data_IF_851233914581
#
_entry.id   IF_851233914581
#
_cell.length_a   1.000
_cell.length_b   1.000
_cell.length_c   1.000
_cell.angle_alpha   90.00
_cell.angle_beta   90.00
_cell.angle_gamma   90.00
#
_symmetry.space_group_name_H-M   'P 1'
#
loop_
_entity.id
_entity.type
_entity.pdbx_description
1 polymer ?
#
# COMPACT_ATOMS: atom_id res chain seq x y z
N UNK A 1 24.38 -39.84 42.61
CA UNK A 1 22.69 -39.79 42.02
C UNK A 1 22.52 -38.46 41.79
N UNK A 2 22.26 -37.34 42.54
CA UNK A 2 22.55 -35.84 42.46
C UNK A 2 22.66 -35.01 41.03
N UNK A 3 23.95 -35.26 40.68
CA UNK A 3 24.22 -34.64 39.69
C UNK A 3 23.42 -35.88 38.20
N UNK A 4 22.95 -36.99 38.14
CA UNK A 4 22.81 -37.10 37.55
C UNK A 4 21.12 -36.41 37.06
N UNK A 5 20.55 -36.27 37.88
CA UNK A 5 19.05 -35.75 37.89
C UNK A 5 19.25 -34.18 37.81
N UNK A 6 20.65 -33.36 37.63
CA UNK A 6 20.55 -32.05 37.45
C UNK A 6 21.15 -32.03 35.97
N UNK A 7 21.98 -33.38 35.32
CA UNK A 7 22.16 -33.21 34.13
C UNK A 7 20.59 -33.21 33.29
N UNK A 8 19.46 -34.08 33.12
CA UNK A 8 18.58 -33.95 32.80
C UNK A 8 17.56 -33.21 33.01
N UNK A 9 17.74 -32.11 33.82
CA UNK A 9 17.18 -30.88 33.67
C UNK A 9 17.87 -29.84 33.77
N UNK A 10 19.09 -29.39 33.10
CA UNK A 10 19.79 -28.83 32.46
C UNK A 10 19.53 -29.14 30.93
N UNK A 11 19.26 -30.92 30.36
CA UNK A 11 18.88 -31.12 28.86
C UNK A 11 17.72 -30.78 28.80
N UNK A 12 16.73 -31.05 29.77
CA UNK A 12 15.44 -30.67 29.20
C UNK A 12 15.30 -29.00 29.14
N UNK A 13 15.93 -28.26 29.89
CA UNK A 13 16.06 -26.39 29.53
C UNK A 13 16.60 -25.87 28.20
N UNK A 14 17.63 -26.77 28.02
CA UNK A 14 18.03 -26.87 26.90
C UNK A 14 17.13 -26.86 25.14
N UNK A 15 16.74 -27.93 25.38
CA UNK A 15 16.18 -28.76 24.32
C UNK A 15 14.56 -27.40 24.37
N UNK A 16 14.29 -27.08 25.27
CA UNK A 16 13.21 -26.24 25.25
C UNK A 16 13.46 -24.48 24.95
N UNK A 17 14.13 -24.11 25.55
CA UNK A 17 14.83 -23.14 24.64
C UNK A 17 15.48 -22.79 23.39
N UNK A 18 15.85 -24.16 22.81
CA UNK A 18 15.64 -24.05 21.46
C UNK A 18 14.86 -24.11 20.62
N UNK A 19 13.64 -24.64 20.99
CA UNK A 19 12.47 -25.28 20.31
C UNK A 19 11.99 -23.62 20.01
N UNK A 20 11.80 -22.83 21.65
CA UNK A 20 11.32 -21.88 21.66
C UNK A 20 11.86 -20.54 20.52
N UNK A 21 13.20 -20.96 20.46
CA UNK A 21 14.24 -20.14 19.64
C UNK A 21 13.80 -20.03 18.07
N UNK A 22 13.78 -21.44 18.02
CA UNK A 22 13.56 -21.90 16.23
C UNK A 22 11.93 -21.10 15.88
N UNK A 23 10.80 -21.66 17.00
CA UNK A 23 9.54 -20.74 16.37
C UNK A 23 9.87 -19.52 16.42
N UNK A 24 9.89 -18.95 17.10
CA UNK A 24 10.30 -17.49 17.15
C UNK A 24 11.22 -16.87 15.94
N UNK A 25 12.06 -17.51 15.74
CA UNK A 25 12.56 -16.95 14.66
C UNK A 25 11.64 -17.23 13.08
N UNK A 26 10.86 -18.77 13.16
CA UNK A 26 10.14 -18.98 12.13
C UNK A 26 8.77 -18.08 12.03
N UNK A 27 8.47 -17.70 12.92
CA UNK A 27 7.65 -16.70 13.08
C UNK A 27 7.90 -15.17 12.60
N UNK A 28 9.03 -14.65 13.46
CA UNK A 28 9.32 -13.72 12.39
C UNK A 28 10.01 -13.51 11.00
N UNK A 29 10.58 -14.55 10.88
CA UNK A 29 10.80 -14.95 9.42
C UNK A 29 9.58 -14.95 8.85
N UNK A 30 8.36 -15.10 8.69
CA UNK A 30 7.62 -15.77 7.84
C UNK A 30 6.55 -14.04 8.42
N UNK A 31 6.47 -13.53 9.09
CA UNK A 31 5.90 -12.04 9.48
C UNK A 31 6.75 -11.22 8.38
N UNK A 32 8.11 -11.12 7.97
CA UNK A 32 9.08 -10.87 7.61
C UNK A 32 9.37 -11.20 5.69
N UNK A 33 8.40 -11.95 5.57
CA UNK A 33 8.13 -12.11 4.16
C UNK A 33 7.20 -11.29 3.82
N UNK A 34 8.03 -10.08 3.23
CA UNK A 34 7.47 -8.86 2.58
C UNK A 34 7.30 -9.14 1.00
N UNK A 35 5.76 -9.25 1.33
CA UNK A 35 5.12 -9.45 -0.18
C UNK A 35 4.92 -7.90 -0.51
N UNK A 36 5.90 -7.84 -1.55
CA UNK A 36 5.94 -6.32 -1.87
C UNK A 36 4.30 -5.54 -2.74
N UNK A 37 3.86 -4.49 -2.14
CA UNK A 37 2.67 -3.73 -3.09
C UNK A 37 3.56 -2.98 -4.18
N UNK A 38 3.82 -3.34 -4.82
CA UNK A 38 3.96 -2.57 -6.16
C UNK A 38 3.07 -2.22 -6.66
N UNK A 39 2.96 -0.59 -7.01
CA UNK A 39 2.10 -0.05 -7.74
C UNK A 39 2.72 0.63 -9.23
N UNK A 40 2.51 -0.03 -10.58
CA UNK A 40 2.92 0.66 -11.56
C UNK A 40 1.83 1.88 -12.14
N UNK A 41 1.89 2.71 -12.24
CA UNK A 41 1.24 3.90 -12.41
C UNK A 41 0.98 4.21 -14.29
N UNK A 42 0.06 3.67 -14.75
CA UNK A 42 -0.01 3.64 -16.15
C UNK A 42 -0.12 4.90 -16.94
N UNK A 43 -0.95 5.75 -16.14
CA UNK A 43 -1.50 6.90 -16.35
C UNK A 43 -2.58 7.55 -14.99
N UNK A 44 -2.44 9.06 -15.54
CA UNK A 44 -3.02 9.45 -14.38
C UNK A 44 -3.49 10.83 -14.89
N UNK A 45 -4.99 10.93 -14.79
CA UNK A 45 -5.54 12.54 -15.25
C UNK A 45 -6.95 13.12 -14.25
N UNK A 46 -6.30 14.32 -14.34
CA UNK A 46 -7.76 14.89 -13.68
C UNK A 46 -8.02 15.53 -15.10
N UNK A 47 -9.92 15.12 -14.59
CA UNK A 47 -10.56 15.64 -15.82
C UNK A 47 -11.74 16.26 -15.06
N UNK A 48 -12.42 17.37 -15.84
CA UNK A 48 -13.83 17.87 -14.73
C UNK A 48 -14.80 16.85 -15.76
N UNK A 49 -15.56 16.26 -15.57
CA UNK A 49 -16.58 15.43 -16.22
C UNK A 49 -17.80 16.68 -16.37
N UNK A 50 -18.42 16.52 -17.56
CA UNK A 50 -19.25 18.06 -17.98
C UNK A 50 -20.86 16.94 -17.62
N UNK A 51 -21.16 16.17 -17.34
CA UNK A 51 -22.50 15.62 -16.85
C UNK A 51 -22.89 16.06 -15.61
N UNK A 52 -21.89 15.60 -14.69
CA UNK A 52 -22.02 16.08 -13.29
C UNK A 52 -21.42 17.36 -12.91
N UNK A 53 -20.60 17.89 -13.45
CA UNK A 53 -19.61 19.35 -13.76
C UNK A 53 -18.57 19.14 -12.55
N UNK A 54 -18.28 17.91 -11.59
CA UNK A 54 -17.02 17.69 -10.71
C UNK A 54 -16.16 17.53 -11.22
N UNK A 55 -14.89 17.82 -10.78
CA UNK A 55 -13.57 17.25 -10.66
C UNK A 55 -13.19 15.66 -10.60
N UNK A 56 -12.73 15.30 -11.00
CA UNK A 56 -12.26 13.90 -10.74
C UNK A 56 -11.06 13.56 -11.39
N UNK A 57 -10.13 12.31 -10.48
CA UNK A 57 -9.17 11.98 -10.46
C UNK A 57 -9.37 10.37 -11.77
N UNK A 58 -9.06 10.47 -12.64
CA UNK A 58 -9.23 8.89 -12.98
C UNK A 58 -7.48 8.32 -12.97
N UNK A 59 -7.49 6.84 -12.56
CA UNK A 59 -5.88 6.43 -11.83
C UNK A 59 -5.94 5.32 -12.96
N UNK A 60 -5.04 4.79 -14.04
CA UNK A 60 -4.89 3.53 -14.73
C UNK A 60 -3.86 2.74 -13.81
N UNK A 61 -3.73 2.04 -13.21
CA UNK A 61 -2.41 1.46 -12.57
C UNK A 61 -2.30 -0.13 -12.34
N UNK A 62 -1.30 -0.94 -12.65
CA UNK A 62 -1.16 -2.16 -12.43
C UNK A 62 -0.77 -2.81 -11.15
N UNK A 63 -1.45 -3.60 -10.31
CA UNK A 63 -0.32 -4.15 -9.14
C UNK A 63 0.37 -4.94 -9.59
N UNK A 64 1.50 -4.81 -9.64
CA UNK A 64 2.91 -5.72 -9.96
C UNK A 64 3.11 -6.40 -8.39
N UNK A 65 2.73 -6.08 -7.35
CA UNK A 65 3.03 -6.74 -6.06
C UNK A 65 2.37 -8.22 -6.13
N UNK A 66 2.98 -8.93 -4.69
CA UNK A 66 2.10 -10.22 -4.36
C UNK A 66 1.01 -9.94 -3.33
N UNK A 67 1.07 -8.77 -3.42
CA UNK A 67 -0.04 -8.40 -1.93
C UNK A 67 -1.15 -7.43 -2.98
N UNK A 68 -2.42 -7.36 -2.19
CA UNK A 68 -3.25 -6.45 -2.78
C UNK A 68 -2.61 -4.94 -2.36
N UNK A 69 -2.68 -3.60 -3.00
CA UNK A 69 -2.60 -2.42 -3.18
C UNK A 69 -3.69 -1.80 -2.56
N UNK A 70 -3.68 -1.36 -1.50
CA UNK A 70 -4.95 -0.48 -0.78
C UNK A 70 -4.88 0.84 -1.07
N UNK A 71 -5.52 1.67 -2.23
CA UNK A 71 -5.26 3.05 -1.99
C UNK A 71 -6.00 3.35 -0.64
N UNK A 72 -5.80 4.51 0.57
CA UNK A 72 -6.87 5.02 1.33
C UNK A 72 -6.47 6.36 1.36
N UNK A 73 -5.91 7.04 1.07
CA UNK A 73 -5.77 8.55 1.15
C UNK A 73 -4.94 9.04 -0.47
N UNK A 74 -5.38 9.90 -0.84
CA UNK A 74 -4.76 10.62 -2.34
C UNK A 74 -4.31 12.23 -1.43
N UNK A 75 -3.90 12.80 -1.71
CA UNK A 75 -3.08 13.95 -1.68
C UNK A 75 -2.39 14.83 -2.90
N UNK A 76 -3.08 15.88 -3.53
CA UNK A 76 -2.80 16.70 -4.31
C UNK A 76 -2.52 18.10 -4.06
N UNK A 77 -0.98 18.27 -4.10
CA UNK A 77 0.55 18.78 -3.21
C UNK A 77 -0.44 20.34 -2.95
N UNK A 78 -0.46 20.87 -1.66
CA UNK A 78 -0.84 22.41 -1.76
C UNK A 78 -2.45 22.43 -1.41
N UNK A 79 -3.53 21.41 -1.96
CA UNK A 79 -4.67 21.74 -2.83
C UNK A 79 -5.53 20.99 -1.82
N UNK A 80 -5.58 19.79 -2.02
CA UNK A 80 -6.62 18.83 -1.24
C UNK A 80 -6.04 17.49 -0.50
N UNK A 81 -6.28 17.35 0.34
CA UNK A 81 -6.23 15.66 0.66
C UNK A 81 -7.70 15.10 1.04
N UNK A 82 -7.94 13.93 0.36
CA UNK A 82 -8.91 13.22 0.87
C UNK A 82 -8.70 11.76 1.05
N UNK A 83 -9.41 11.14 2.08
CA UNK A 83 -9.81 9.35 2.56
C UNK A 83 -10.54 9.16 1.81
N UNK A 84 -10.10 8.04 1.12
CA UNK A 84 -10.87 7.02 0.50
C UNK A 84 -11.57 5.67 1.78
N UNK A 85 -12.42 5.97 1.62
CA UNK A 85 -13.50 5.32 2.54
C UNK A 85 -14.98 5.15 1.77
N UNK A 86 -14.59 3.20 1.24
CA UNK A 86 -14.16 2.55 1.39
C UNK A 86 -12.55 2.80 0.74
N UNK A 87 -11.24 2.13 1.00
CA UNK A 87 -10.41 1.96 0.31
C UNK A 87 -10.21 1.54 -1.13
N UNK A 88 -9.27 1.92 -2.02
CA UNK A 88 -9.50 1.87 -3.65
C UNK A 88 -8.66 0.03 -3.40
N UNK A 89 -9.02 -0.97 -4.02
CA UNK A 89 -7.59 -1.93 -3.91
C UNK A 89 -7.76 -2.76 -5.29
N UNK A 90 -6.35 -2.80 -5.84
CA UNK A 90 -6.03 -3.13 -6.76
C UNK A 90 -5.78 -4.42 -6.51
N UNK A 91 -5.66 -5.58 -7.35
CA UNK A 91 -5.69 -6.96 -6.82
C UNK A 91 -3.82 -7.69 -7.56
N UNK A 92 -3.27 -8.16 -7.00
CA UNK A 92 -2.13 -8.59 -7.51
C UNK A 92 -2.12 -9.12 -9.00
N UNK A 93 -1.09 -8.38 -9.94
CA UNK A 93 -1.23 -8.77 -11.30
C UNK A 93 -2.09 -8.68 -12.32
N UNK A 94 -3.65 -7.06 -11.90
CA UNK A 94 -4.22 -6.54 -12.62
C UNK A 94 -4.01 -5.37 -12.63
N UNK A 95 -4.73 -5.17 -13.77
CA UNK A 95 -4.43 -3.48 -13.99
C UNK A 95 -6.32 -3.27 -13.93
N UNK A 96 -6.12 -1.75 -13.15
CA UNK A 96 -7.46 -1.45 -12.92
C UNK A 96 -7.35 -0.37 -12.92
N UNK A 97 -8.50 0.57 -12.94
CA UNK A 97 -9.38 1.88 -13.54
C UNK A 97 -10.11 1.98 -12.26
N UNK A 98 -9.55 3.42 -11.61
CA UNK A 98 -10.13 4.04 -10.51
C UNK A 98 -10.18 5.28 -10.65
N UNK A 99 -11.73 5.80 -10.53
CA UNK A 99 -12.42 7.33 -10.44
C UNK A 99 -12.34 7.66 -9.12
N UNK A 100 -12.08 8.64 -9.03
CA UNK A 100 -12.29 9.94 -7.62
C UNK A 100 -12.83 10.56 -7.83
N UNK A 101 -13.95 10.89 -7.71
CA UNK A 101 -14.10 12.78 -7.09
C UNK A 101 -13.33 13.44 -6.58
N UNK A 102 -12.92 14.34 -6.64
CA UNK A 102 -12.31 15.77 -6.30
C UNK A 102 -13.86 16.55 -5.68
N UNK A 103 -13.18 17.33 -4.26
CA UNK A 103 -14.06 18.42 -3.81
C UNK A 103 -13.62 19.47 -3.96
N UNK A 104 -11.96 19.93 -4.72
CA UNK A 104 -11.86 21.17 -4.87
C UNK A 104 -12.35 21.25 -6.57
N UNK A 105 -11.63 22.61 -6.80
CA UNK A 105 -12.04 23.10 -8.40
C UNK A 105 -10.16 23.05 -8.59
N UNK A 106 -9.77 22.81 -10.04
CA UNK A 106 -8.92 22.64 -10.56
C UNK A 106 -9.14 23.94 -12.18
N UNK A 107 -7.60 23.98 -12.50
CA UNK A 107 -7.45 25.04 -13.31
C UNK A 107 -6.82 24.56 -14.84
N UNK A 108 -7.67 24.05 -15.85
CA UNK A 108 -6.74 23.57 -16.97
C UNK A 108 -5.80 24.06 -17.24
N UNK A 109 -5.00 23.51 -17.83
CA UNK A 109 -3.65 23.40 -17.98
C UNK A 109 -2.24 23.53 -17.22
N UNK A 110 -3.10 23.31 -15.75
CA UNK A 110 -1.81 23.46 -14.85
C UNK A 110 -1.41 21.92 -14.51
N UNK A 111 -0.15 21.70 -14.20
CA UNK A 111 0.60 20.47 -13.70
C UNK A 111 0.22 20.22 -12.35
N UNK A 112 -0.12 19.35 -11.86
CA UNK A 112 -0.60 19.43 -10.40
C UNK A 112 0.57 17.71 -9.78
N UNK A 113 0.64 17.56 -8.69
CA UNK A 113 1.61 16.52 -8.38
C UNK A 113 0.53 16.06 -7.34
N UNK A 114 0.70 14.45 -7.76
CA UNK A 114 -0.61 13.30 -6.85
C UNK A 114 0.24 12.33 -6.24
N UNK A 115 0.19 12.50 -5.00
CA UNK A 115 0.64 11.59 -3.80
C UNK A 115 -0.67 10.74 -3.54
N UNK A 116 -0.23 9.01 -3.83
CA UNK A 116 -0.94 7.96 -3.64
C UNK A 116 -0.47 7.41 -2.26
N UNK A 117 -1.60 7.03 -1.41
CA UNK A 117 -0.80 6.04 -0.06
C UNK A 117 -1.43 5.63 -0.25
N UNK A 118 -0.77 4.04 -0.12
CA UNK A 118 -0.90 2.65 0.24
C UNK A 118 -1.21 2.38 1.75
N UNK A 119 -2.68 1.68 2.21
CA UNK A 119 -2.11 1.05 3.78
C UNK A 119 -0.94 0.58 3.76
N UNK A 120 -0.21 -0.16 3.20
CA UNK A 120 1.16 -0.57 3.61
C UNK A 120 1.84 0.33 3.96
N UNK A 121 1.67 1.23 3.89
CA UNK A 121 2.84 3.00 4.21
C UNK A 121 3.51 3.40 2.65
N UNK A 122 3.64 2.54 1.90
CA UNK A 122 4.27 3.07 0.85
C UNK A 122 3.81 4.33 0.03
N UNK A 123 4.52 5.58 -0.47
CA UNK A 123 3.69 6.59 -1.03
C UNK A 123 3.77 6.73 -2.30
N UNK A 124 3.50 6.70 -3.05
CA UNK A 124 3.68 6.80 -4.41
C UNK A 124 3.68 8.51 -4.97
N UNK A 125 4.37 9.51 -5.57
CA UNK A 125 4.61 10.16 -5.86
C UNK A 125 4.29 9.98 -7.37
N UNK A 126 3.81 10.44 -7.74
CA UNK A 126 3.07 10.99 -9.28
C UNK A 126 3.06 12.38 -9.67
N UNK A 127 3.78 12.66 -11.06
CA UNK A 127 3.93 13.72 -11.57
C UNK A 127 2.75 13.86 -12.46
N UNK A 128 1.41 14.46 -12.67
CA UNK A 128 0.35 14.43 -13.49
C UNK A 128 0.92 15.73 -14.64
N UNK A 129 1.31 15.19 -15.97
CA UNK A 129 0.93 15.61 -17.35
C UNK A 129 -0.46 16.07 -17.83
N UNK A 130 -0.65 17.48 -17.52
CA UNK A 130 -1.97 17.98 -18.50
C UNK A 130 -4.01 17.63 -18.00
N UNK A 131 -3.86 18.58 -17.20
CA UNK A 131 -5.75 18.40 -17.73
C UNK A 131 -5.89 18.63 -18.98
N UNK A 132 -6.35 17.45 -19.87
CA UNK A 132 -7.08 17.67 -21.06
C UNK A 132 -8.77 18.10 -20.80
N UNK A 133 -9.27 18.64 -21.95
CA UNK A 133 -10.82 19.48 -21.83
C UNK A 133 -11.48 17.89 -22.29
#
# INVERSE_FOLDING_TARGET
MNTFFAAIIILGVAIAITIAAVVWITTTYHSMIWRPEILKIIEIEIYRNTTDNNWWLYIKAENMGENKAEIYKLEIYGIEIKELKPPKTIDPGKIDEIYIKLDKEYVYGTMYTVKLYLKSGTVYPVLEKTIRV
#
